data_IF_928816189412
#
_entry.id   IF_928816189412
#
_cell.length_a   1.000
_cell.length_b   1.000
_cell.length_c   1.000
_cell.angle_alpha   90.00
_cell.angle_beta   90.00
_cell.angle_gamma   90.00
#
_symmetry.space_group_name_H-M   'P 1'
#
loop_
_entity.id
_entity.type
_entity.pdbx_description
1 polymer ?
#
# COMPACT_ATOMS: atom_id res chain seq x y z
N UNK A 1 42.66 21.06 -25.21
CA UNK A 1 42.84 20.67 -23.61
C UNK A 1 43.35 19.68 -22.76
N UNK A 2 44.34 19.03 -22.55
CA UNK A 2 44.69 18.27 -21.54
C UNK A 2 43.99 18.26 -20.66
N UNK A 3 42.98 17.21 -20.46
CA UNK A 3 42.40 16.92 -19.29
C UNK A 3 43.50 16.24 -18.14
N UNK A 4 43.50 17.26 -16.69
CA UNK A 4 44.73 16.80 -15.75
C UNK A 4 44.00 15.48 -15.06
N UNK A 5 44.20 14.74 -14.65
CA UNK A 5 43.79 13.64 -13.66
C UNK A 5 44.83 13.85 -12.05
N UNK A 6 44.10 13.59 -11.01
CA UNK A 6 44.08 13.22 -9.08
C UNK A 6 44.32 12.03 -9.20
N UNK A 7 45.06 11.92 -8.13
CA UNK A 7 44.73 10.38 -7.10
C UNK A 7 43.73 10.33 -6.38
N UNK A 8 43.28 9.17 -6.04
CA UNK A 8 42.76 9.21 -4.59
C UNK A 8 42.62 10.31 -3.73
N UNK A 9 44.11 10.11 -3.23
CA UNK A 9 44.93 10.87 -2.11
C UNK A 9 44.92 12.39 -2.33
N UNK A 10 44.51 12.61 -3.15
CA UNK A 10 44.47 14.50 -3.62
C UNK A 10 43.01 15.07 -3.54
N UNK A 11 42.21 14.24 -4.36
CA UNK A 11 41.37 14.40 -4.25
C UNK A 11 40.20 14.44 -2.62
N UNK A 12 41.15 13.02 -2.22
CA UNK A 12 40.27 13.05 -0.88
C UNK A 12 40.78 14.49 0.22
N UNK A 13 41.99 14.76 0.25
CA UNK A 13 42.65 16.17 0.51
C UNK A 13 41.90 17.43 0.39
N UNK A 14 41.62 17.59 -1.10
CA UNK A 14 40.73 18.48 -2.02
C UNK A 14 38.82 18.94 -1.04
N UNK A 15 38.54 17.81 -1.11
CA UNK A 15 37.40 17.46 -0.39
C UNK A 15 37.15 17.47 1.27
N UNK A 16 38.05 17.17 1.93
CA UNK A 16 38.36 16.88 2.94
C UNK A 16 37.32 15.31 3.31
N UNK A 17 37.76 14.85 2.68
CA UNK A 17 36.89 13.44 2.89
C UNK A 17 38.12 12.16 3.13
N UNK A 18 37.48 11.03 3.37
CA UNK A 18 38.28 9.77 3.39
C UNK A 18 38.56 9.39 2.11
N UNK A 19 40.21 8.95 1.80
CA UNK A 19 40.31 8.25 0.36
C UNK A 19 39.24 6.56 0.45
N UNK A 20 38.88 6.37 1.48
CA UNK A 20 38.23 5.06 1.38
C UNK A 20 36.72 5.68 0.60
N UNK A 21 36.33 7.08 1.07
CA UNK A 21 34.87 7.51 0.31
C UNK A 21 34.90 7.78 -0.88
N UNK A 22 36.28 8.37 -1.48
CA UNK A 22 36.44 8.92 -2.57
C UNK A 22 36.44 7.54 -3.67
N UNK A 23 37.29 6.31 -3.22
CA UNK A 23 37.52 5.35 -4.05
C UNK A 23 35.42 4.95 -4.13
N UNK A 24 34.88 4.86 -2.79
CA UNK A 24 33.71 4.75 -3.30
C UNK A 24 32.75 5.37 -4.36
N UNK A 25 33.09 6.49 -4.06
CA UNK A 25 32.62 7.17 -5.17
C UNK A 25 32.67 6.94 -6.40
N UNK A 26 33.74 6.77 -6.64
CA UNK A 26 34.57 6.40 -8.15
C UNK A 26 33.73 4.60 -8.32
N UNK A 27 33.82 3.72 -7.65
CA UNK A 27 33.39 2.50 -7.75
C UNK A 27 31.98 3.04 -8.32
N UNK A 28 30.85 3.70 -7.14
CA UNK A 28 29.59 3.68 -7.71
C UNK A 28 29.51 4.87 -8.55
N UNK A 29 30.24 5.16 -9.63
CA UNK A 29 29.94 5.82 -10.81
C UNK A 29 29.50 7.23 -10.66
N UNK A 30 29.94 7.66 -9.73
CA UNK A 30 29.05 8.94 -9.01
C UNK A 30 30.35 10.09 -9.22
N UNK A 31 31.26 10.09 -9.57
CA UNK A 31 32.34 10.82 -10.09
C UNK A 31 32.45 10.46 -11.67
N UNK A 32 31.79 11.67 -12.43
CA UNK A 32 32.31 11.53 -13.92
C UNK A 32 33.88 11.71 -14.57
N UNK A 33 34.03 10.63 -15.26
CA UNK A 33 35.65 10.47 -16.38
C UNK A 33 36.30 9.91 -15.16
N UNK A 34 35.87 9.50 -14.29
CA UNK A 34 37.01 9.14 -13.71
C UNK A 34 37.02 7.58 -14.13
N UNK A 35 37.95 6.97 -13.96
CA UNK A 35 38.56 5.48 -14.51
C UNK A 35 39.76 4.96 -13.84
N UNK A 36 40.04 3.38 -13.84
CA UNK A 36 40.63 2.77 -12.97
C UNK A 36 41.89 2.38 -14.44
N UNK A 37 43.02 2.38 -13.46
CA UNK A 37 44.12 2.19 -14.18
C UNK A 37 44.94 1.19 -13.28
N UNK A 38 44.79 -0.15 -12.85
CA UNK A 38 45.13 -1.11 -12.49
C UNK A 38 44.31 -0.86 -11.16
N UNK A 39 45.20 -0.38 -10.39
CA UNK A 39 44.71 -0.47 -9.02
C UNK A 39 44.36 0.68 -8.93
N UNK A 40 44.46 1.97 -9.10
CA UNK A 40 44.67 3.30 -9.06
C UNK A 40 43.77 4.21 -9.39
N UNK A 41 42.35 4.33 -9.16
CA UNK A 41 41.52 5.44 -9.54
C UNK A 41 42.10 6.94 -9.96
N UNK A 42 41.95 7.15 -11.11
CA UNK A 42 42.20 8.35 -11.91
C UNK A 42 41.50 9.68 -12.43
N UNK A 43 41.25 10.23 -11.43
CA UNK A 43 39.85 11.61 -11.27
C UNK A 43 39.58 12.99 -11.90
N UNK A 44 39.40 12.93 -12.68
CA UNK A 44 39.21 14.69 -13.20
C UNK A 44 39.73 15.36 -12.28
N UNK A 45 40.79 16.58 -12.07
CA UNK A 45 41.28 17.53 -10.91
C UNK A 45 39.70 18.66 -11.24
N UNK A 46 39.19 18.79 -12.38
CA UNK A 46 37.84 19.55 -12.50
C UNK A 46 36.74 18.60 -11.32
N UNK A 47 36.37 17.97 -10.98
CA UNK A 47 35.64 16.72 -10.58
C UNK A 47 35.28 17.43 -9.80
N UNK A 48 33.73 17.67 -9.36
CA UNK A 48 33.04 17.83 -8.10
C UNK A 48 33.03 16.71 -7.04
N UNK A 49 32.81 17.45 -5.97
CA UNK A 49 32.41 16.81 -4.90
C UNK A 49 30.82 15.98 -4.95
N UNK A 50 30.85 14.54 -5.35
CA UNK A 50 29.53 14.64 -5.13
C UNK A 50 28.70 15.06 -4.34
N UNK A 51 27.68 15.41 -4.47
CA UNK A 51 26.44 15.78 -2.94
C UNK A 51 26.23 14.50 -2.35
N UNK A 52 25.77 14.24 -1.08
CA UNK A 52 25.64 13.29 -0.24
C UNK A 52 24.11 13.59 -0.74
N UNK A 53 23.59 12.81 -1.64
CA UNK A 53 22.08 12.58 -2.01
C UNK A 53 21.40 12.40 0.25
N UNK A 54 21.18 13.46 0.59
CA UNK A 54 20.81 12.58 2.00
C UNK A 54 19.49 11.69 1.81
N UNK A 55 19.86 10.58 1.88
CA UNK A 55 18.61 9.31 2.01
C UNK A 55 17.48 9.97 2.93
N UNK A 56 17.30 11.17 3.77
CA UNK A 56 16.32 11.32 4.43
C UNK A 56 15.57 12.44 3.84
N UNK A 57 15.55 12.78 2.10
CA UNK A 57 14.84 13.85 1.77
C UNK A 57 13.99 12.86 0.70
N UNK A 58 14.11 11.85 0.33
CA UNK A 58 13.91 10.45 -0.38
C UNK A 58 13.04 9.72 0.39
N UNK A 59 12.70 9.12 1.72
CA UNK A 59 12.03 9.29 2.61
C UNK A 59 10.46 9.44 2.72
N UNK A 60 9.09 8.42 2.58
CA UNK A 60 7.98 8.68 2.22
C UNK A 60 8.24 9.82 3.68
N UNK A 61 7.08 10.83 3.53
CA UNK A 61 6.67 11.47 4.67
C UNK A 61 5.34 11.13 5.80
N UNK A 62 4.83 10.54 4.33
CA UNK A 62 3.10 10.15 4.92
C UNK A 62 3.00 8.65 4.90
N UNK A 63 2.14 8.18 5.87
CA UNK A 63 1.54 6.92 5.73
C UNK A 63 1.16 6.66 4.19
N UNK A 64 0.23 7.52 3.60
CA UNK A 64 0.41 7.00 2.26
C UNK A 64 0.98 7.10 0.94
N UNK A 65 2.08 7.28 1.60
CA UNK A 65 3.54 7.37 0.75
C UNK A 65 4.28 6.45 0.66
N UNK A 66 4.49 5.95 2.06
CA UNK A 66 5.11 4.98 2.19
C UNK A 66 4.33 3.41 1.85
N UNK A 67 3.31 3.59 2.19
CA UNK A 67 1.98 2.21 1.74
C UNK A 67 2.15 2.29 0.27
N UNK A 68 2.02 3.15 -1.08
CA UNK A 68 2.75 3.15 -1.69
C UNK A 68 4.02 3.25 -2.58
N UNK A 69 5.02 3.75 -1.84
CA UNK A 69 6.20 2.70 -2.42
C UNK A 69 6.57 1.29 -1.76
N UNK A 70 5.83 0.71 -0.45
CA UNK A 70 6.47 -0.66 -0.79
C UNK A 70 5.61 -1.60 -1.33
N UNK A 71 4.76 -1.08 -2.16
CA UNK A 71 3.32 -1.55 -2.87
C UNK A 71 4.20 -1.69 -4.00
N UNK A 72 4.76 -0.75 -4.71
CA UNK A 72 5.45 -0.15 -6.16
C UNK A 72 6.91 -1.26 -5.76
N UNK A 73 7.81 -1.38 -4.76
CA UNK A 73 8.50 -1.81 -4.62
C UNK A 73 9.20 -3.48 -3.83
N UNK A 74 7.52 -3.84 -3.68
CA UNK A 74 7.08 -5.21 -3.56
C UNK A 74 7.82 -5.47 -2.35
N UNK A 75 8.02 -4.34 -1.09
CA UNK A 75 8.64 -4.49 -0.03
C UNK A 75 7.97 -6.14 1.05
N UNK A 76 8.45 -6.77 1.13
CA UNK A 76 8.02 -8.00 1.81
C UNK A 76 8.42 -7.51 3.72
N UNK A 77 7.34 -7.87 4.42
CA UNK A 77 7.36 -7.65 5.81
C UNK A 77 6.99 -6.05 6.36
N UNK A 78 7.02 -5.43 5.21
CA UNK A 78 7.03 -3.66 5.39
C UNK A 78 5.26 -3.40 5.66
N UNK A 79 5.00 -2.52 5.94
CA UNK A 79 3.82 -2.09 6.71
C UNK A 79 2.86 -2.01 5.50
N UNK A 80 3.01 -2.25 4.58
CA UNK A 80 1.54 -2.60 3.39
C UNK A 80 1.61 -3.88 3.03
N UNK A 81 2.80 -5.03 3.30
CA UNK A 81 2.53 -6.47 3.82
C UNK A 81 1.92 -6.85 5.12
N UNK A 82 2.12 -6.39 5.99
CA UNK A 82 1.54 -6.28 7.38
C UNK A 82 -0.09 -5.72 7.26
N UNK A 83 -0.44 -4.86 6.36
CA UNK A 83 -1.81 -4.32 5.95
C UNK A 83 -2.19 -5.31 5.32
N UNK A 84 -2.14 -5.59 4.70
CA UNK A 84 -2.96 -6.70 3.77
C UNK A 84 -3.09 -7.73 4.26
N UNK A 85 -2.67 -8.31 4.81
CA UNK A 85 -2.37 -9.54 6.03
C UNK A 85 -3.25 -9.22 6.93
N UNK A 86 -3.10 -8.82 7.88
CA UNK A 86 -3.90 -8.54 9.03
C UNK A 86 -5.29 -7.94 9.19
N UNK A 87 -5.32 -6.85 8.33
CA UNK A 87 -6.58 -6.13 8.10
C UNK A 87 -7.22 -7.02 7.56
N UNK A 88 -7.02 -7.76 6.59
CA UNK A 88 -7.79 -8.72 5.92
C UNK A 88 -8.32 -10.11 6.47
N UNK A 89 -7.26 -10.52 7.42
CA UNK A 89 -7.71 -11.34 8.19
C UNK A 89 -8.53 -10.88 9.30
N UNK A 90 -8.38 -9.98 9.71
CA UNK A 90 -9.46 -9.53 10.81
C UNK A 90 -10.45 -9.27 10.45
N UNK A 91 -11.02 -8.24 9.43
CA UNK A 91 -12.13 -7.84 8.81
C UNK A 91 -12.77 -8.83 8.10
N UNK A 92 -12.38 -9.92 7.80
CA UNK A 92 -12.92 -11.47 7.18
C UNK A 92 -13.69 -12.40 8.62
N UNK A 93 -12.46 -12.50 9.25
CA UNK A 93 -12.71 -13.17 10.64
C UNK A 93 -13.84 -12.14 11.39
N UNK A 94 -14.34 -11.12 11.42
CA UNK A 94 -15.10 -10.27 11.99
C UNK A 94 -16.37 -10.57 10.98
N UNK A 95 -16.84 -10.82 9.99
CA UNK A 95 -17.56 -11.73 9.30
C UNK A 95 -17.49 -12.75 8.80
N UNK A 96 -17.40 -13.66 9.76
CA UNK A 96 -17.54 -15.16 9.99
C UNK A 96 -16.49 -16.39 9.35
N UNK A 97 -15.61 -15.93 8.30
CA UNK A 97 -14.76 -16.35 7.96
C UNK A 97 -13.96 -17.20 8.59
N UNK A 98 -14.16 -18.50 8.34
CA UNK A 98 -12.96 -19.59 9.13
C UNK A 98 -11.37 -19.58 9.01
N UNK A 99 -11.07 -19.00 7.87
CA UNK A 99 -9.40 -18.71 7.39
C UNK A 99 -8.91 -19.18 8.66
N UNK A 100 -7.51 -19.21 9.03
CA UNK A 100 -6.98 -18.82 9.88
C UNK A 100 -5.81 -17.64 9.82
N UNK A 101 -5.21 -17.11 10.14
CA UNK A 101 -4.37 -15.99 9.86
C UNK A 101 -3.46 -16.76 8.72
N UNK A 102 -2.56 -17.54 9.00
CA UNK A 102 -1.95 -18.57 8.25
C UNK A 102 -2.14 -18.86 7.08
N UNK A 103 -3.42 -19.19 6.93
CA UNK A 103 -4.47 -19.48 5.47
C UNK A 103 -4.34 -17.33 5.24
N UNK A 104 -4.67 -17.07 5.41
CA UNK A 104 -4.90 -15.61 4.57
C UNK A 104 -3.40 -15.05 3.95
N UNK A 105 -2.41 -15.56 5.09
CA UNK A 105 -0.88 -15.20 4.74
C UNK A 105 -0.49 -15.32 3.55
N UNK A 106 -0.67 -16.87 3.32
CA UNK A 106 -0.24 -18.19 2.55
C UNK A 106 -0.82 -17.59 0.87
N UNK A 107 -2.34 -17.07 0.44
CA UNK A 107 -2.86 -17.01 -0.01
C UNK A 107 -2.11 -15.51 -0.78
N UNK A 108 -2.20 -14.34 0.26
CA UNK A 108 -1.35 -13.38 -0.26
C UNK A 108 -0.10 -13.73 -0.87
N UNK A 109 0.63 -14.24 -0.19
CA UNK A 109 2.37 -14.06 -0.40
C UNK A 109 2.03 -15.30 -1.48
N UNK A 110 1.54 -15.95 -1.60
CA UNK A 110 1.92 -17.64 -3.02
C UNK A 110 0.55 -18.13 -3.46
N UNK A 111 -0.25 -17.40 -3.43
CA UNK A 111 -1.18 -17.46 -4.04
C UNK A 111 -1.83 -18.99 -3.83
N UNK A 112 -2.05 -19.44 -2.40
CA UNK A 112 -1.77 -20.80 -2.47
C UNK A 112 -2.74 -20.84 -1.06
N UNK A 113 -3.33 -21.94 -0.57
CA UNK A 113 -3.53 -22.57 0.86
C UNK A 113 -3.12 -23.74 0.98
N UNK A 114 -2.81 -22.98 2.71
CA UNK A 114 -2.38 -24.94 3.52
C UNK A 114 -3.28 -25.43 3.07
N UNK A 115 -2.73 -27.11 3.62
CA UNK A 115 -4.04 -27.98 3.40
C UNK A 115 -4.28 -27.95 5.18
N UNK A 116 -5.77 -28.22 5.08
CA UNK A 116 -6.00 -28.80 6.50
C UNK A 116 -6.85 -29.48 6.85
N UNK A 117 -7.19 -30.57 8.11
CA UNK A 117 -7.79 -31.23 7.63
C UNK A 117 -9.52 -30.73 8.03
N UNK A 118 -9.66 -29.96 8.28
CA UNK A 118 -11.33 -29.12 7.83
C UNK A 118 -11.82 -28.28 6.50
N UNK A 119 -12.92 -28.99 6.08
CA UNK A 119 -12.88 -28.30 4.89
C UNK A 119 -13.01 -26.56 4.79
N UNK A 120 -12.32 -26.30 3.70
CA UNK A 120 -12.37 -24.53 3.72
C UNK A 120 -13.79 -24.24 2.73
N UNK A 121 -14.47 -23.02 3.62
CA UNK A 121 -15.19 -22.37 2.27
C UNK A 121 -15.07 -21.78 0.92
N UNK A 122 -15.37 -22.27 0.23
CA UNK A 122 -14.67 -21.36 -1.07
C UNK A 122 -14.77 -19.50 -1.33
N UNK A 123 -15.87 -19.68 -0.73
CA UNK A 123 -16.31 -18.03 -0.68
C UNK A 123 -14.96 -17.35 0.26
N UNK A 124 -14.95 -18.10 1.38
CA UNK A 124 -14.01 -16.99 2.17
C UNK A 124 -12.65 -16.90 1.92
N UNK A 125 -12.25 -18.08 0.37
CA UNK A 125 -10.95 -17.77 -0.30
C UNK A 125 -11.16 -16.76 -1.33
N UNK A 126 -11.88 -16.66 -2.00
CA UNK A 126 -12.56 -15.74 -2.39
C UNK A 126 -12.68 -14.08 -2.07
N UNK A 127 -13.28 -14.30 -0.94
CA UNK A 127 -13.42 -12.95 -0.39
C UNK A 127 -12.17 -11.93 0.14
N UNK A 128 -11.23 -13.07 1.10
CA UNK A 128 -9.86 -13.15 1.22
C UNK A 128 -9.09 -12.18 -0.23
N UNK A 129 -9.11 -12.71 -1.39
CA UNK A 129 -8.07 -12.47 -2.22
C UNK A 129 -8.94 -11.55 -3.09
N UNK A 130 -9.89 -11.12 -2.93
CA UNK A 130 -10.91 -9.74 -3.26
C UNK A 130 -10.33 -8.76 -2.74
N UNK A 131 -10.16 -9.23 -1.01
CA UNK A 131 -9.93 -7.68 0.06
C UNK A 131 -8.21 -7.67 0.05
N UNK A 132 -7.61 -8.06 -0.94
CA UNK A 132 -6.56 -7.45 -1.04
C UNK A 132 -6.67 -6.22 -1.77
N UNK A 133 -7.22 -6.71 -2.68
CA UNK A 133 -7.59 -6.40 -4.40
C UNK A 133 -8.32 -4.33 -3.43
N UNK A 134 -9.24 -4.48 -2.84
CA UNK A 134 -10.20 -3.65 -2.40
C UNK A 134 -9.16 -2.93 -1.09
N UNK A 135 -7.71 -3.31 -0.65
CA UNK A 135 -7.52 -2.75 -0.15
C UNK A 135 -6.53 -1.49 -0.75
N UNK A 136 -5.97 -2.21 -2.20
CA UNK A 136 -4.91 -1.35 -3.13
C UNK A 136 -6.10 -0.75 -3.89
N UNK A 137 -7.84 -1.11 -4.25
CA UNK A 137 -7.90 0.31 -4.47
C UNK A 137 -8.33 1.19 -3.43
N UNK A 138 -8.34 1.20 -2.19
CA UNK A 138 -7.78 2.38 -1.16
C UNK A 138 -7.18 3.09 -1.24
N UNK A 139 -5.85 2.40 -1.21
CA UNK A 139 -4.80 2.98 -1.38
C UNK A 139 -4.32 3.76 -2.80
N UNK A 140 -4.55 3.62 -3.71
CA UNK A 140 -4.76 4.40 -5.05
C UNK A 140 -5.87 5.85 -4.40
N UNK A 141 -7.02 5.35 -3.96
CA UNK A 141 -7.81 6.06 -3.98
C UNK A 141 -7.79 7.46 -2.97
N UNK A 142 -7.25 7.15 -2.02
CA UNK A 142 -6.83 7.98 -0.76
C UNK A 142 -6.93 9.35 -1.14
N UNK A 143 -6.60 9.78 -1.98
CA UNK A 143 -6.37 11.46 -1.97
C UNK A 143 -7.54 11.44 -2.49
N UNK A 144 -8.77 11.18 -3.20
CA UNK A 144 -10.01 11.22 -3.93
C UNK A 144 -11.19 11.48 -2.65
N UNK A 145 -12.15 12.27 -2.71
CA UNK A 145 -12.90 12.09 -1.82
C UNK A 145 -13.52 10.76 -1.86
N UNK A 146 -14.44 10.44 -0.48
CA UNK A 146 -15.18 9.09 -0.47
C UNK A 146 -16.76 9.28 -1.11
N UNK A 147 -17.15 8.53 -1.59
CA UNK A 147 -18.34 8.57 -3.12
C UNK A 147 -18.88 7.29 -2.79
N UNK A 148 -20.07 7.52 -3.18
CA UNK A 148 -21.10 6.26 -3.07
C UNK A 148 -20.91 5.46 -4.15
N UNK A 149 -20.29 6.03 -5.37
CA UNK A 149 -19.69 5.39 -6.15
C UNK A 149 -18.71 4.16 -5.98
N UNK A 150 -17.47 5.35 -5.25
CA UNK A 150 -16.29 3.95 -4.55
C UNK A 150 -16.39 3.15 -3.88
N UNK A 151 -17.86 3.23 -2.97
CA UNK A 151 -18.09 2.54 -1.94
C UNK A 151 -18.81 1.19 -2.48
N UNK A 152 -19.27 1.30 -3.95
CA UNK A 152 -20.25 0.31 -4.07
C UNK A 152 -19.20 -0.50 -5.33
N UNK A 153 -18.15 -0.24 -5.58
CA UNK A 153 -16.98 -0.59 -6.48
C UNK A 153 -16.66 -1.16 -5.35
N UNK A 154 -16.10 -1.21 -4.18
CA UNK A 154 -15.28 -2.10 -3.00
C UNK A 154 -16.01 -3.17 -2.95
N UNK A 155 -17.47 -2.74 -2.74
CA UNK A 155 -18.50 -4.16 -2.45
C UNK A 155 -18.54 -5.09 -3.58
N UNK A 156 -18.67 -4.33 -4.88
CA UNK A 156 -18.64 -5.15 -6.45
C UNK A 156 -16.82 -5.96 -6.30
N UNK A 157 -16.29 -5.85 -5.62
CA UNK A 157 -15.10 -6.43 -6.28
C UNK A 157 -15.18 -7.49 -4.93
N UNK A 158 -15.50 -6.72 -3.64
CA UNK A 158 -14.85 -7.86 -2.37
C UNK A 158 -16.06 -9.46 -3.09
N UNK A 159 -17.41 -9.37 -3.39
CA UNK A 159 -18.40 -10.05 -3.30
C UNK A 159 -18.25 -10.67 -4.97
N UNK A 160 -17.38 -10.45 -5.49
CA UNK A 160 -17.39 -10.46 -7.14
C UNK A 160 -16.74 -12.12 -7.06
N UNK A 161 -17.48 -13.31 -7.93
CA UNK A 161 -17.17 -14.74 -7.92
C UNK A 161 -17.55 -15.93 -6.46
N UNK A 162 -17.81 -14.34 -5.61
CA UNK A 162 -18.64 -15.61 -4.48
C UNK A 162 -20.22 -16.14 -5.20
N UNK A 163 -20.45 -17.25 -3.98
CA UNK A 163 -21.55 -17.71 -3.66
C UNK A 163 -22.81 -16.39 -4.27
N UNK A 164 -22.71 -15.50 -3.45
CA UNK A 164 -23.35 -14.40 -3.23
C UNK A 164 -23.94 -14.08 -4.60
N UNK A 165 -22.74 -13.64 -5.35
CA UNK A 165 -22.59 -12.91 -6.64
C UNK A 165 -23.84 -14.05 -7.69
N UNK A 166 -24.43 -15.18 -7.37
CA UNK A 166 -25.41 -16.06 -7.85
C UNK A 166 -26.45 -15.50 -7.83
N UNK A 167 -26.59 -14.87 -6.86
CA UNK A 167 -28.17 -14.59 -5.85
C UNK A 167 -28.66 -13.29 -6.47
N UNK A 168 -30.15 -13.46 -7.38
CA UNK A 168 -30.73 -12.50 -8.10
C UNK A 168 -31.35 -11.82 -7.21
N UNK A 169 -31.15 -11.54 -5.68
CA UNK A 169 -31.61 -10.75 -4.72
C UNK A 169 -30.67 -9.78 -4.32
N UNK A 170 -29.13 -10.55 -4.23
CA UNK A 170 -28.42 -10.02 -3.76
C UNK A 170 -27.55 -9.16 -4.85
N UNK A 171 -27.52 -8.05 -4.76
CA UNK A 171 -27.35 -6.86 -5.86
C UNK A 171 -26.16 -6.64 -5.45
N UNK A 172 -24.16 -7.62 -5.76
CA UNK A 172 -23.16 -6.76 -5.55
C UNK A 172 -23.01 -5.48 -6.30
N UNK A 173 -22.62 -4.65 -5.17
CA UNK A 173 -22.29 -3.70 -6.07
C UNK A 173 -23.54 -2.09 -6.10
N UNK A 174 -24.47 -2.86 -5.55
CA UNK A 174 -25.45 -1.63 -5.62
C UNK A 174 -25.96 -1.57 -4.18
N UNK A 175 -27.26 -1.21 -3.90
CA UNK A 175 -28.13 -1.20 -2.80
C UNK A 175 -28.47 -1.90 -2.51
N UNK A 176 -28.75 -2.49 -1.00
CA UNK A 176 -29.74 -3.81 -0.88
C UNK A 176 -31.07 -3.50 -1.21
N UNK A 177 -32.08 -4.45 -1.89
CA UNK A 177 -33.12 -4.57 -2.13
C UNK A 177 -34.12 -4.97 -1.67
N UNK A 178 -33.99 -5.44 -0.36
CA UNK A 178 -34.93 -5.90 0.78
C UNK A 178 -34.61 -4.92 1.82
N UNK A 179 -35.03 -5.05 3.02
CA UNK A 179 -35.15 -4.75 4.18
C UNK A 179 -34.45 -5.84 4.98
N UNK A 180 -33.57 -5.47 5.87
CA UNK A 180 -32.66 -6.04 6.57
C UNK A 180 -32.57 -5.42 7.91
N UNK A 181 -32.56 -6.38 9.02
CA UNK A 181 -31.99 -5.67 10.50
C UNK A 181 -30.82 -6.42 10.76
N UNK A 182 -30.16 -5.29 11.81
CA UNK A 182 -28.73 -5.67 12.24
C UNK A 182 -28.35 -5.32 14.12
N UNK A 183 -28.44 -6.50 14.31
CA UNK A 183 -28.39 -6.68 16.42
C UNK A 183 -30.08 -6.34 16.26
N UNK A 184 -31.15 -7.40 15.90
CA UNK A 184 -32.51 -6.90 16.08
C UNK A 184 -33.40 -5.85 15.74
N UNK A 185 -32.37 -4.94 15.63
CA UNK A 185 -32.75 -3.00 14.71
C UNK A 185 -33.41 -3.28 13.39
N UNK A 186 -34.52 -2.60 12.85
CA UNK A 186 -34.45 -1.84 11.36
C UNK A 186 -33.56 -1.56 11.04
N UNK A 187 -32.57 -1.54 9.24
CA UNK A 187 -31.78 -0.76 9.08
C UNK A 187 -32.56 0.11 8.26
N UNK A 188 -32.01 1.41 7.79
CA UNK A 188 -32.31 2.38 6.81
C UNK A 188 -33.25 1.44 5.54
N UNK A 189 -34.56 1.58 5.14
CA UNK A 189 -35.43 1.12 4.03
C UNK A 189 -34.66 0.99 2.70
N UNK A 190 -34.42 0.06 2.11
CA UNK A 190 -34.17 0.50 0.39
C UNK A 190 -33.98 1.45 -0.27
N UNK A 191 -35.18 2.11 -0.69
CA UNK A 191 -35.61 2.98 -1.07
C UNK A 191 -34.79 4.03 -0.20
N UNK A 192 -34.44 4.65 0.96
CA UNK A 192 -33.92 5.65 1.81
C UNK A 192 -32.37 5.63 1.71
N UNK A 193 -31.37 4.17 1.51
CA UNK A 193 -30.35 3.97 1.33
C UNK A 193 -29.43 5.00 0.68
N UNK A 194 -29.73 5.38 -0.73
CA UNK A 194 -28.59 5.86 -1.14
C UNK A 194 -28.98 7.62 -0.67
N UNK A 195 -29.77 7.98 -0.19
CA UNK A 195 -29.95 9.42 0.11
C UNK A 195 -29.99 9.65 1.97
N UNK A 196 -29.66 8.73 2.39
CA UNK A 196 -28.95 8.86 3.75
C UNK A 196 -27.64 8.82 3.67
N UNK A 197 -26.78 7.59 2.94
CA UNK A 197 -25.40 7.90 2.73
C UNK A 197 -25.04 8.89 2.02
N UNK A 198 -25.76 9.81 1.21
CA UNK A 198 -25.71 11.20 0.45
C UNK A 198 -25.44 12.05 1.70
N UNK A 199 -26.53 12.18 2.77
CA UNK A 199 -25.58 13.15 3.92
C UNK A 199 -24.91 13.02 4.53
N UNK A 200 -24.83 11.58 4.90
CA UNK A 200 -23.60 10.95 5.56
C UNK A 200 -22.41 11.24 5.05
N UNK A 201 -22.01 11.28 3.96
CA UNK A 201 -21.19 11.21 2.85
C UNK A 201 -20.63 13.18 2.91
N UNK A 202 -21.78 14.19 2.85
CA UNK A 202 -21.57 15.43 2.94
C UNK A 202 -21.15 15.63 4.62
N UNK A 203 -21.97 15.43 5.50
CA UNK A 203 -21.38 15.63 6.88
C UNK A 203 -20.02 15.61 6.81
N UNK A 204 -19.44 14.44 6.76
CA UNK A 204 -18.28 14.06 6.89
C UNK A 204 -16.91 14.68 5.95
N UNK A 205 -17.58 15.26 4.86
CA UNK A 205 -16.58 16.49 3.96
C UNK A 205 -16.50 17.46 4.55
N UNK A 206 -17.55 18.01 5.00
CA UNK A 206 -17.99 19.32 5.55
C UNK A 206 -17.15 19.78 6.89
N UNK A 207 -17.33 18.34 7.40
CA UNK A 207 -16.55 17.77 9.13
C UNK A 207 -14.98 18.75 9.13
N UNK A 208 -15.18 19.67 9.86
CA UNK A 208 -13.45 20.66 10.03
C UNK A 208 -12.61 19.81 10.90
N UNK A 209 -12.74 19.00 11.52
CA UNK A 209 -11.60 18.11 12.22
C UNK A 209 -11.73 16.45 11.63
N UNK A 210 -11.37 15.98 11.67
CA UNK A 210 -10.95 14.65 11.39
C UNK A 210 -9.82 14.07 12.28
N UNK A 211 -10.65 14.19 13.75
CA UNK A 211 -9.58 13.35 14.58
C UNK A 211 -10.24 11.71 14.68
N UNK A 212 -9.14 11.08 15.56
CA UNK A 212 -9.30 9.32 15.26
C UNK A 212 -11.12 9.24 15.89
N UNK A 213 -11.36 9.88 16.80
CA UNK A 213 -12.96 10.10 17.19
C UNK A 213 -13.46 9.66 16.09
N UNK A 214 -13.60 11.03 14.97
CA UNK A 214 -14.39 11.07 14.16
C UNK A 214 -14.65 10.09 12.87
N UNK A 215 -13.37 9.45 12.88
CA UNK A 215 -13.38 8.71 12.23
C UNK A 215 -14.06 7.26 12.78
N UNK A 216 -13.59 7.14 13.90
CA UNK A 216 -14.70 5.77 15.00
C UNK A 216 -15.72 6.19 15.12
N UNK A 217 -16.58 7.65 14.91
CA UNK A 217 -18.24 7.94 15.10
C UNK A 217 -18.85 7.71 13.76
N UNK A 218 -17.65 8.03 12.54
CA UNK A 218 -18.08 7.97 11.18
C UNK A 218 -18.68 6.31 10.79
N UNK A 219 -18.05 5.35 11.09
CA UNK A 219 -17.88 4.33 10.76
C UNK A 219 -19.08 3.52 11.64
#
# INVERSE_FOLDING_TARGET
>A
MRMKFCSVAEIARQWNLSERTVRNYCAAGKIPEAFLTGKTWNIPEIAQRPVRSNRHDDAPKTLLECLRLEETAKVSGGIYHKIQIELTYNSNHIEGSRLTHDQTRYIYETNTIGVSEDAVNVDDIIETANHFKCIDMVIEQAAQPLSQAFIKQLHRTLKSGTSDSRKNWFAIGEYKKLPNEVGGKDTAAPEEVSERLAVLLKRYRESSSQTLEDLIAFH
#
